data_IF_253627446304
#
_entry.id   IF_253627446304
#
_cell.length_a   1.000
_cell.length_b   1.000
_cell.length_c   1.000
_cell.angle_alpha   90.00
_cell.angle_beta   90.00
_cell.angle_gamma   90.00
#
_symmetry.space_group_name_H-M   'P 1'
#
loop_
_entity.id
_entity.type
_entity.pdbx_description
1 polymer ?
#
# COMPACT_ATOMS: atom_id res chain seq x y z
N UNK A 1 -3.75 -8.45 5.30
CA UNK A 1 -2.88 -8.78 4.24
C UNK A 1 -2.20 -7.44 3.49
N UNK A 2 -0.84 -8.60 2.51
CA UNK A 2 0.34 -7.34 1.94
C UNK A 2 0.83 -7.42 1.07
N UNK A 3 0.29 -6.70 0.22
CA UNK A 3 0.31 -7.05 -1.47
C UNK A 3 0.93 -4.96 -2.11
N UNK A 4 1.65 -5.26 -2.68
CA UNK A 4 2.40 -4.35 -3.73
C UNK A 4 1.99 -4.10 -4.97
N UNK A 5 0.64 -2.84 -5.36
CA UNK A 5 0.22 -2.84 -6.55
C UNK A 5 1.00 -1.91 -7.06
N UNK A 6 1.20 -1.88 -8.54
CA UNK A 6 1.26 -1.08 -9.56
C UNK A 6 0.04 -0.10 -10.05
N UNK A 7 0.08 1.02 -9.75
CA UNK A 7 -0.87 2.24 -9.63
C UNK A 7 -1.20 2.60 -11.46
N UNK A 8 -2.06 2.52 -12.08
CA UNK A 8 -1.71 3.33 -12.87
C UNK A 8 -0.94 4.66 -13.68
N UNK A 9 -0.31 5.55 -12.37
CA UNK A 9 0.37 6.74 -12.74
C UNK A 9 1.84 6.37 -11.93
N UNK A 10 2.65 4.85 -12.29
CA UNK A 10 3.46 4.30 -12.21
C UNK A 10 3.88 4.53 -10.39
N UNK A 11 3.44 5.01 -9.84
CA UNK A 11 3.73 5.34 -8.21
C UNK A 11 2.87 3.92 -7.64
N UNK A 12 3.75 3.21 -7.19
CA UNK A 12 3.34 1.90 -6.12
C UNK A 12 2.22 2.12 -5.13
N UNK A 13 1.43 0.96 -5.31
CA UNK A 13 0.68 1.15 -3.62
C UNK A 13 0.31 0.07 -3.00
N UNK A 14 1.05 0.39 -1.43
CA UNK A 14 0.90 -0.84 -0.76
C UNK A 14 -0.44 -0.97 -0.03
N UNK A 15 -1.39 -2.19 0.13
CA UNK A 15 -2.25 -2.87 0.75
C UNK A 15 -1.69 -3.37 1.93
N UNK A 16 -1.96 -2.68 3.15
CA UNK A 16 -1.44 -3.43 4.39
C UNK A 16 -2.07 -3.19 5.22
N UNK A 17 -1.98 -4.60 6.12
CA UNK A 17 -3.31 -4.14 7.67
C UNK A 17 -4.75 -3.54 7.22
N UNK A 18 -5.30 -4.07 6.33
CA UNK A 18 -6.31 -3.19 5.38
C UNK A 18 -6.29 -2.12 5.19
N UNK A 19 -5.34 -1.20 4.91
CA UNK A 19 -5.20 0.32 4.70
C UNK A 19 -4.18 -0.03 3.16
N UNK A 20 -4.67 1.71 2.91
CA UNK A 20 -4.48 1.47 1.42
C UNK A 20 -3.21 3.02 1.67
N UNK A 21 -1.69 2.57 1.19
CA UNK A 21 -0.53 3.66 0.85
C UNK A 21 0.21 4.14 -0.22
N UNK A 22 0.49 5.17 -0.33
CA UNK A 22 1.41 5.20 -1.58
C UNK A 22 2.58 6.01 -1.16
N UNK A 23 3.54 5.19 -2.02
CA UNK A 23 4.96 5.71 -1.98
C UNK A 23 5.83 6.98 -1.93
N UNK A 24 5.72 7.02 -0.56
CA UNK A 24 5.67 8.93 0.26
C UNK A 24 7.53 9.22 -0.61
N UNK A 25 8.84 8.21 -0.29
CA UNK A 25 9.64 8.35 -0.36
C UNK A 25 10.71 7.08 -0.22
N UNK A 26 12.08 6.95 -0.59
CA UNK A 26 12.66 6.00 -0.46
C UNK A 26 14.38 6.57 -0.21
N UNK A 27 14.47 5.85 0.84
CA UNK A 27 15.41 6.45 1.92
C UNK A 27 16.46 5.27 1.60
N UNK A 28 17.34 4.99 0.99
CA UNK A 28 18.91 4.03 1.93
C UNK A 28 17.77 2.63 0.90
N UNK A 29 17.58 1.57 1.95
CA UNK A 29 16.72 0.53 1.44
C UNK A 29 15.45 0.40 2.21
N UNK A 30 15.04 1.35 2.73
CA UNK A 30 13.68 1.66 3.37
C UNK A 30 12.77 2.34 2.35
N UNK A 31 11.27 2.05 2.15
CA UNK A 31 10.39 2.99 1.18
C UNK A 31 9.56 3.38 2.71
N UNK A 32 9.13 4.64 2.80
CA UNK A 32 8.43 5.21 3.69
C UNK A 32 7.00 5.41 2.48
N UNK A 33 5.62 4.83 3.09
CA UNK A 33 4.70 4.71 3.17
C UNK A 33 3.53 5.88 3.62
N UNK A 34 2.82 6.23 2.96
CA UNK A 34 1.78 7.47 3.52
C UNK A 34 0.36 7.03 3.50
N UNK A 35 -0.36 7.22 4.18
CA UNK A 35 -1.85 6.73 3.76
C UNK A 35 -2.28 7.44 2.26
N UNK A 36 -3.07 6.68 1.64
CA UNK A 36 -3.79 7.08 0.64
C UNK A 36 -4.84 8.28 0.73
N UNK A 37 -5.39 8.37 2.35
CA UNK A 37 -6.27 9.47 2.30
C UNK A 37 -5.70 10.78 2.23
N UNK A 38 -5.30 11.89 1.87
CA UNK A 38 -5.24 13.09 1.98
C UNK A 38 -5.80 13.77 3.91
N UNK A 39 -6.61 13.49 4.26
CA UNK A 39 -7.22 13.77 5.70
C UNK A 39 -6.44 12.73 6.74
N UNK A 40 -5.90 12.12 6.68
CA UNK A 40 -5.23 10.67 7.18
C UNK A 40 -3.44 11.11 7.09
N UNK A 41 -2.70 11.35 8.48
CA UNK A 41 -1.09 11.01 8.51
C UNK A 41 -0.67 9.50 8.81
N UNK A 42 -0.96 8.47 8.59
CA UNK A 42 -0.57 7.29 8.63
C UNK A 42 -0.17 6.76 8.02
N UNK A 43 1.64 6.35 8.51
CA UNK A 43 2.44 6.28 8.14
C UNK A 43 2.81 4.07 7.85
N UNK A 44 3.58 4.03 7.05
CA UNK A 44 4.17 2.71 7.21
C UNK A 44 5.52 2.81 6.60
N UNK A 45 6.64 1.94 6.68
CA UNK A 45 7.68 1.75 6.48
C UNK A 45 8.17 0.24 6.22
N UNK A 46 9.01 0.08 5.06
CA UNK A 46 9.23 -1.21 4.53
C UNK A 46 10.72 -1.16 4.29
N UNK A 47 11.53 -2.47 4.73
CA UNK A 47 12.76 -2.19 4.98
C UNK A 47 13.39 -3.56 4.06
N UNK A 48 14.43 -3.44 3.20
CA UNK A 48 14.82 -4.25 2.36
C UNK A 48 13.76 -5.14 1.93
N UNK A 49 13.68 -6.96 2.27
CA UNK A 49 12.82 -7.80 2.21
C UNK A 49 12.01 -8.21 3.92
N UNK A 50 11.96 -7.07 4.10
CA UNK A 50 11.10 -7.74 5.59
C UNK A 50 9.82 -7.27 5.42
N UNK A 51 8.69 -7.17 6.13
CA UNK A 51 7.36 -7.22 5.60
C UNK A 51 7.23 -5.45 6.79
N UNK A 52 5.99 -5.12 5.79
CA UNK A 52 5.89 -3.52 6.27
C UNK A 52 5.65 -3.82 7.43
N UNK A 53 5.80 -2.56 8.59
CA UNK A 53 5.20 -1.99 9.82
C UNK A 53 4.89 -0.47 9.69
N UNK A 54 3.77 -0.76 9.82
CA UNK A 54 2.74 0.54 10.45
C UNK A 54 3.71 1.27 11.58
N UNK A 55 3.97 2.19 11.40
CA UNK A 55 5.17 3.33 12.26
C UNK A 55 3.94 4.93 12.73
N UNK A 56 2.78 5.14 12.10
CA UNK A 56 1.69 6.11 12.39
C UNK A 56 0.38 5.77 12.24
N UNK A 57 -0.26 5.41 13.37
CA UNK A 57 -1.89 5.06 13.56
C UNK A 57 -2.73 6.10 12.25
N UNK A 58 -3.40 5.38 11.75
CA UNK A 58 -4.37 5.83 11.39
C UNK A 58 -6.07 6.55 12.25
N UNK A 59 -6.56 7.75 11.64
CA UNK A 59 -7.43 8.47 12.23
C UNK A 59 -8.69 8.30 11.44
N UNK A 60 -8.56 6.77 10.54
CA UNK A 60 -10.14 6.86 9.73
C UNK A 60 -10.60 4.94 10.29
N UNK A 61 -11.46 4.87 9.62
CA UNK A 61 -11.74 2.99 9.48
C UNK A 61 -11.08 2.65 8.76
N UNK A 62 -10.42 1.20 8.68
CA UNK A 62 -9.99 0.60 7.72
C UNK A 62 -10.75 0.41 5.80
N UNK A 63 -9.89 0.53 5.20
CA UNK A 63 -10.54 0.75 3.75
C UNK A 63 -10.14 -0.91 3.34
N UNK A 64 -10.72 -2.11 4.42
CA UNK A 64 -10.85 -3.37 3.74
C UNK A 64 -10.99 -3.69 2.35
N UNK A 65 -12.69 -3.33 2.11
CA UNK A 65 -13.59 -3.43 0.67
C UNK A 65 -12.56 -3.00 0.03
N UNK A 66 -11.95 -1.41 -0.17
CA UNK A 66 -11.57 -1.10 -1.08
C UNK A 66 -10.42 -2.11 -1.70
N UNK A 67 -9.43 -2.06 -0.44
CA UNK A 67 -7.95 -3.30 -0.49
C UNK A 67 -8.38 -4.88 -1.20
N UNK A 68 -9.23 -5.54 -1.07
CA UNK A 68 -9.69 -6.41 -1.57
C UNK A 68 -10.22 -6.28 -3.44
N UNK A 69 -11.07 -5.13 -3.48
CA UNK A 69 -11.57 -4.78 -4.68
C UNK A 69 -10.17 -4.44 -5.54
N UNK A 70 -9.02 -3.67 -5.24
CA UNK A 70 -8.35 -3.83 -5.41
C UNK A 70 -7.08 -5.08 -6.12
N UNK A 71 -6.98 -5.59 -5.08
CA UNK A 71 -6.38 -7.17 -4.88
C UNK A 71 -6.90 -7.65 -6.03
N UNK A 72 -8.33 -8.04 -6.12
CA UNK A 72 -9.07 -8.77 -6.95
C UNK A 72 -8.76 -8.42 -8.44
N UNK A 73 -8.86 -7.13 -8.42
CA UNK A 73 -8.43 -6.51 -9.99
C UNK A 73 -6.99 -6.62 -10.00
N UNK A 74 -6.00 -6.49 -9.52
CA UNK A 74 -4.62 -7.22 -9.73
C UNK A 74 -4.52 -8.44 -9.83
N UNK A 75 -5.18 -8.92 -9.52
CA UNK A 75 -4.90 -10.69 -9.79
C UNK A 75 -5.28 -11.10 -10.95
N UNK A 76 -6.98 -10.67 -11.54
CA UNK A 76 -7.69 -10.32 -12.41
C UNK A 76 -6.30 -9.92 -13.89
N UNK A 77 -5.63 -8.50 -13.56
CA UNK A 77 -4.99 -8.31 -14.08
C UNK A 77 -3.64 -9.21 -14.93
N UNK A 78 -3.23 -9.67 -13.64
CA UNK A 78 -1.64 -10.49 -14.17
C UNK A 78 -2.41 -12.01 -14.42
N UNK A 79 -3.57 -12.53 -14.53
CA UNK A 79 -3.96 -13.70 -15.42
C UNK A 79 -4.43 -13.35 -16.17
N UNK A 80 -4.39 -12.18 -17.20
CA UNK A 80 -4.55 -11.86 -18.61
C UNK A 80 -3.48 -11.21 -19.60
N UNK A 81 -2.28 -11.49 -18.69
CA UNK A 81 -1.14 -10.77 -19.45
C UNK A 81 -0.02 -12.03 -19.26
N UNK A 82 -0.18 -13.31 -18.60
CA UNK A 82 0.50 -14.44 -18.77
C UNK A 82 -0.39 -15.07 -19.98
#
# INVERSE_FOLDING_TARGET
MLTIVESKRKKPTLLFDNYRYTQDKIKNTTIYWKCANRSCSGRALQQDSNPPKMTKPHNHESNEVQCKVEEFRMNLKRRLED
#
